data_IF_039666449606
#
_entry.id   IF_039666449606
#
_cell.length_a   1.000
_cell.length_b   1.000
_cell.length_c   1.000
_cell.angle_alpha   90.00
_cell.angle_beta   90.00
_cell.angle_gamma   90.00
#
_symmetry.space_group_name_H-M   'P 1'
#
loop_
_entity.id
_entity.type
_entity.pdbx_description
1 polymer ?
#
# COMPACT_ATOMS: atom_id res chain seq x y z
N UNK A 1 19.53 -2.84 -0.63
CA UNK A 1 18.94 -1.95 0.87
C UNK A 1 17.66 -2.35 1.39
N UNK A 2 16.93 -2.74 2.27
CA UNK A 2 16.16 -2.98 2.46
C UNK A 2 15.38 -1.69 2.63
N UNK A 3 14.28 -0.86 2.58
CA UNK A 3 13.35 -0.26 3.12
C UNK A 3 12.78 0.07 4.31
N UNK A 4 12.78 -0.77 5.17
CA UNK A 4 12.67 -1.13 6.13
C UNK A 4 14.18 -0.85 7.37
N UNK A 5 15.54 -1.17 7.24
CA UNK A 5 16.35 -1.43 7.47
C UNK A 5 16.78 0.52 7.79
N UNK A 6 16.04 1.46 7.43
CA UNK A 6 16.71 2.55 7.51
C UNK A 6 15.34 3.48 7.94
N UNK A 7 14.53 2.48 8.75
CA UNK A 7 13.22 3.22 9.31
C UNK A 7 13.99 3.96 10.91
N UNK A 8 13.23 5.30 11.05
CA UNK A 8 13.76 5.89 12.32
C UNK A 8 12.91 4.96 13.13
N UNK A 9 11.74 4.14 12.62
CA UNK A 9 11.04 3.65 13.99
C UNK A 9 11.73 2.17 14.48
N UNK A 10 12.22 1.50 13.71
CA UNK A 10 13.12 0.10 13.70
C UNK A 10 14.57 1.00 14.21
N UNK A 11 15.38 1.43 13.75
CA UNK A 11 16.55 2.24 13.76
C UNK A 11 16.77 3.39 14.48
N UNK A 12 16.58 3.62 15.50
CA UNK A 12 15.82 5.33 16.10
C UNK A 12 17.64 5.92 16.11
N UNK A 13 18.62 5.21 16.34
CA UNK A 13 20.35 5.70 16.59
C UNK A 13 20.34 5.58 14.77
N UNK A 14 20.02 5.10 13.60
CA UNK A 14 21.00 5.01 12.55
C UNK A 14 20.86 7.11 11.91
N UNK A 15 22.11 7.28 12.18
CA UNK A 15 22.62 8.51 11.46
C UNK A 15 21.56 8.57 9.89
N UNK A 16 20.71 9.89 9.80
CA UNK A 16 19.87 9.92 8.47
C UNK A 16 18.83 9.14 7.77
N UNK A 17 18.65 8.43 9.17
CA UNK A 17 17.11 7.36 8.81
C UNK A 17 15.92 7.95 8.80
N UNK A 18 14.97 7.53 7.75
CA UNK A 18 13.47 7.47 7.49
C UNK A 18 12.63 7.58 8.29
N UNK A 19 12.23 8.58 8.52
CA UNK A 19 10.89 9.09 9.23
C UNK A 19 9.48 8.03 8.70
N UNK A 20 9.21 8.34 7.50
CA UNK A 20 8.25 8.48 6.70
C UNK A 20 8.61 7.49 6.22
N UNK A 21 7.64 6.25 5.55
CA UNK A 21 8.05 5.45 4.08
C UNK A 21 6.84 6.01 3.12
N UNK A 22 7.01 5.50 2.18
CA UNK A 22 6.40 6.18 1.29
C UNK A 22 4.76 4.53 0.53
N UNK A 23 3.60 5.33 0.62
CA UNK A 23 3.01 4.30 -0.06
C UNK A 23 3.26 3.81 -1.83
N UNK A 24 3.42 2.66 -2.30
CA UNK A 24 3.77 2.33 -3.61
C UNK A 24 3.04 2.77 -4.36
N UNK A 25 1.23 2.84 -4.28
CA UNK A 25 0.54 3.26 -5.20
C UNK A 25 -0.47 3.76 -4.19
N UNK A 26 -0.67 5.53 -5.02
CA UNK A 26 -1.70 6.35 -4.65
C UNK A 26 -3.04 6.70 -5.43
N UNK A 27 -4.32 6.50 -5.01
CA UNK A 27 -5.45 6.70 -6.26
C UNK A 27 -6.09 7.91 -5.59
N UNK A 28 -5.92 9.02 -5.74
CA UNK A 28 -6.47 10.19 -5.51
C UNK A 28 -7.86 11.06 -6.08
N UNK A 29 -8.69 10.92 -5.92
CA UNK A 29 -9.97 11.52 -6.15
C UNK A 29 -10.02 10.93 -7.93
N UNK A 30 -10.27 9.87 -7.76
CA UNK A 30 -9.97 9.09 -9.26
C UNK A 30 -11.49 8.39 -8.82
N UNK A 31 -12.46 8.62 -9.71
CA UNK A 31 -13.75 8.48 -10.02
C UNK A 31 -13.94 7.12 -11.17
N UNK A 32 -14.39 6.15 -10.67
CA UNK A 32 -14.82 4.98 -11.58
C UNK A 32 -13.55 4.60 -12.03
N UNK A 33 -12.77 4.89 -11.58
CA UNK A 33 -10.92 4.26 -11.76
C UNK A 33 -11.23 2.15 -11.68
N UNK A 34 -10.05 1.62 -12.73
CA UNK A 34 -10.04 0.07 -11.84
C UNK A 34 -8.55 0.15 -11.99
N UNK A 35 -8.11 -0.91 -10.84
CA UNK A 35 -7.01 -1.31 -10.72
C UNK A 35 -6.85 -2.34 -10.77
N UNK A 36 -6.22 -3.10 -12.30
CA UNK A 36 -6.46 -4.76 -12.12
C UNK A 36 -5.16 -5.45 -12.75
N UNK A 37 -5.23 -6.72 -12.23
CA UNK A 37 -4.08 -7.52 -12.75
C UNK A 37 -2.36 -7.03 -12.61
N UNK A 38 -2.46 -6.45 -11.43
CA UNK A 38 -1.06 -6.13 -10.82
C UNK A 38 -0.73 -6.69 -9.70
N UNK A 39 0.36 -6.78 -9.80
CA UNK A 39 1.25 -7.25 -8.86
C UNK A 39 2.09 -6.40 -7.67
N UNK A 40 1.90 -6.43 -6.59
CA UNK A 40 2.40 -5.30 -5.53
C UNK A 40 3.40 -5.94 -4.44
N UNK A 41 4.87 -5.98 -4.61
CA UNK A 41 5.87 -6.40 -3.97
C UNK A 41 6.66 -5.61 -2.58
N UNK A 42 6.86 -6.21 -1.55
CA UNK A 42 7.80 -5.13 -0.93
C UNK A 42 7.34 -4.04 -0.23
N UNK A 43 6.18 -3.49 -0.01
CA UNK A 43 5.69 -2.20 -0.24
C UNK A 43 6.60 -1.13 1.04
N UNK A 44 7.13 -0.23 1.39
CA UNK A 44 7.50 0.32 2.34
C UNK A 44 6.89 0.62 3.48
N UNK A 45 5.42 0.84 3.09
CA UNK A 45 4.36 0.90 4.38
C UNK A 45 3.12 0.05 3.50
N UNK A 46 1.52 1.08 3.28
CA UNK A 46 0.97 0.74 2.85
C UNK A 46 0.99 0.41 0.86
N UNK A 47 0.42 -0.92 0.37
CA UNK A 47 0.73 -1.10 -0.81
C UNK A 47 -0.13 -0.59 -1.85
N UNK A 48 -1.41 0.27 -1.49
CA UNK A 48 -2.25 0.85 -2.23
C UNK A 48 -3.13 1.69 -1.59
N UNK A 49 -3.19 3.24 -1.44
CA UNK A 49 -4.10 3.91 -1.06
C UNK A 49 -5.07 4.19 -2.20
N UNK A 50 -6.06 4.34 -1.44
CA UNK A 50 -7.35 4.83 -2.54
C UNK A 50 -8.14 5.84 -1.45
N UNK A 51 -7.66 7.13 -2.34
CA UNK A 51 -8.58 8.72 -1.47
C UNK A 51 -9.66 9.15 -2.41
N UNK A 52 -10.51 10.13 -1.37
CA UNK A 52 -11.25 11.39 -1.93
C UNK A 52 -12.09 10.14 -3.03
N UNK A 53 -12.28 9.08 -3.49
CA UNK A 53 -12.40 8.36 -4.32
C UNK A 53 -14.06 7.68 -4.61
N UNK A 54 -14.70 7.50 -6.00
CA UNK A 54 -16.15 7.25 -5.70
C UNK A 54 -16.13 6.18 -7.07
N UNK A 55 -16.65 5.00 -7.17
CA UNK A 55 -16.83 3.69 -7.59
C UNK A 55 -15.50 3.53 -8.31
N UNK A 56 -14.51 3.02 -7.38
CA UNK A 56 -12.99 2.96 -8.11
C UNK A 56 -13.31 1.46 -7.66
N UNK A 57 -12.67 0.62 -8.37
CA UNK A 57 -12.98 -1.15 -8.56
C UNK A 57 -11.37 -1.32 -8.63
N UNK A 58 -10.96 -2.54 -7.57
CA UNK A 58 -9.85 -3.25 -7.35
C UNK A 58 -10.00 -4.68 -8.05
N UNK A 59 -9.45 -4.99 -9.35
CA UNK A 59 -9.78 -6.44 -9.45
C UNK A 59 -8.75 -7.08 -9.92
N UNK A 60 -7.84 -9.27 -9.37
CA UNK A 60 -7.32 -9.48 -9.73
C UNK A 60 -5.64 -9.09 -8.69
N UNK A 61 -5.51 -8.26 -8.22
CA UNK A 61 -4.65 -7.81 -7.03
C UNK A 61 -3.86 -8.96 -6.38
N UNK A 62 -2.79 -9.00 -6.45
CA UNK A 62 -1.47 -9.42 -5.95
C UNK A 62 -0.63 -8.77 -4.97
N UNK A 63 -0.73 -9.13 -3.40
CA UNK A 63 -0.33 -7.96 -2.69
C UNK A 63 1.04 -8.89 -2.20
N UNK A 64 2.36 -9.00 -2.24
CA UNK A 64 3.30 -10.14 -0.82
C UNK A 64 4.34 -8.65 -0.32
N UNK A 65 4.46 -9.18 0.56
CA UNK A 65 5.45 -8.64 1.78
C UNK A 65 5.63 -9.92 2.50
N UNK A 66 7.10 -9.73 2.73
CA UNK A 66 7.77 -10.52 3.73
C UNK A 66 7.19 -10.62 4.91
N UNK A 67 7.16 -11.55 6.05
CA UNK A 67 6.57 -12.15 6.81
C UNK A 67 7.29 -11.33 8.27
N UNK A 68 8.57 -10.68 8.40
CA UNK A 68 8.67 -10.42 9.38
C UNK A 68 8.93 -8.52 8.70
N UNK A 69 7.86 -8.39 8.14
CA UNK A 69 7.67 -6.41 7.02
C UNK A 69 7.01 -5.83 8.37
N UNK A 70 7.05 -4.28 8.45
CA UNK A 70 6.69 -3.39 9.56
C UNK A 70 5.86 -3.06 9.53
N UNK A 71 4.84 -3.31 8.34
CA UNK A 71 3.27 -2.53 7.80
C UNK A 71 2.69 -3.37 7.92
N UNK A 72 1.20 -3.19 8.06
CA UNK A 72 -0.12 -4.03 8.24
C UNK A 72 -1.29 -3.45 6.90
N UNK A 73 -0.90 -2.69 5.76
CA UNK A 73 -2.17 -2.44 4.87
C UNK A 73 -1.43 -2.94 3.52
N UNK A 74 -2.60 -3.79 3.13
CA UNK A 74 -3.04 -4.15 2.13
C UNK A 74 -3.33 -2.94 0.74
N UNK A 75 -4.52 -2.73 1.07
CA UNK A 75 -5.44 -1.59 0.79
C UNK A 75 -5.90 -0.92 1.38
N UNK A 76 -5.56 0.59 1.54
CA UNK A 76 -5.72 1.12 2.54
C UNK A 76 -7.34 2.23 1.84
N UNK A 77 -8.09 2.22 2.18
CA UNK A 77 -9.22 3.17 1.59
C UNK A 77 -9.29 4.19 2.74
N UNK A 78 -9.59 5.62 2.09
CA UNK A 78 -9.86 6.89 2.91
C UNK A 78 -10.72 7.85 2.37
N UNK A 79 -11.89 8.10 3.09
CA UNK A 79 -12.74 9.19 2.12
C UNK A 79 -13.14 9.05 0.71
N UNK A 80 -13.73 7.75 0.75
CA UNK A 80 -14.23 6.96 -0.65
C UNK A 80 -15.45 6.52 -0.32
N UNK A 81 -16.55 6.37 -1.61
CA UNK A 81 -17.32 5.60 -1.61
C UNK A 81 -17.79 4.81 -2.80
N UNK A 82 -18.43 3.63 -2.62
CA UNK A 82 -18.72 2.73 -3.28
C UNK A 82 -17.37 2.24 -4.19
N UNK A 83 -16.36 2.33 -3.43
CA UNK A 83 -15.25 0.99 -3.68
C UNK A 83 -15.58 -0.63 -3.97
N UNK A 84 -14.86 -1.36 -4.59
CA UNK A 84 -15.17 -2.73 -4.55
C UNK A 84 -13.95 -3.36 -5.49
N UNK A 85 -14.00 -4.41 -4.44
CA UNK A 85 -12.44 -4.99 -4.47
C UNK A 85 -12.79 -6.84 -4.45
N UNK A 86 -12.03 -7.48 -5.68
CA UNK A 86 -12.54 -8.67 -5.78
C UNK A 86 -11.34 -9.43 -6.27
N UNK A 87 -11.24 -10.66 -6.43
CA UNK A 87 -10.43 -11.40 -7.27
C UNK A 87 -9.28 -11.33 -6.46
N UNK A 88 -9.15 -10.80 -5.18
CA UNK A 88 -7.72 -10.12 -4.64
C UNK A 88 -6.63 -11.35 -3.82
N UNK A 89 -5.18 -11.27 -4.24
CA UNK A 89 -4.86 -12.50 -3.31
C UNK A 89 -3.75 -11.44 -2.08
N UNK A 90 -3.60 -11.28 -0.72
CA UNK A 90 -3.54 -9.57 -0.06
C UNK A 90 -2.31 -10.51 0.98
N UNK A 91 -1.13 -10.57 1.04
CA UNK A 91 -0.04 -11.12 1.86
C UNK A 91 0.81 -9.83 2.39
N UNK A 92 0.68 -9.46 3.86
CA UNK A 92 1.47 -8.22 4.13
C UNK A 92 2.27 -9.29 5.58
#
# INVERSE_FOLDING_TARGET
>A
MHWWDQSCRYHPTLEGCTKLAPTALKFVSCNKGTLSSIYIVNSPQTHVLVMDSKGFYVDNVMIQSPQDSPNTDGIHIHSSHAIKITNSIIGT
#
